data_IF_547571391550
#
_entry.id   IF_547571391550
#
_cell.length_a   1.000
_cell.length_b   1.000
_cell.length_c   1.000
_cell.angle_alpha   90.00
_cell.angle_beta   90.00
_cell.angle_gamma   90.00
#
_symmetry.space_group_name_H-M   'P 1'
#
loop_
_entity.id
_entity.type
_entity.pdbx_description
1 polymer ?
#
# COMPACT_ATOMS: atom_id res chain seq x y z
N UNK A 1 19.90 28.60 1.99
CA UNK A 1 18.45 27.82 1.65
C UNK A 1 19.53 26.53 1.88
N UNK A 2 18.03 25.41 2.31
CA UNK A 2 19.28 23.99 2.56
C UNK A 2 18.02 23.01 1.55
N UNK A 3 18.59 21.84 1.54
CA UNK A 3 17.62 21.29 0.48
C UNK A 3 17.21 19.79 1.78
N UNK A 4 16.11 19.97 2.07
CA UNK A 4 15.76 18.55 3.25
C UNK A 4 15.17 17.65 2.55
N UNK A 5 15.36 16.39 2.85
CA UNK A 5 14.32 15.15 2.65
C UNK A 5 13.55 14.74 3.70
N UNK A 6 12.77 13.91 3.61
CA UNK A 6 11.71 13.46 4.57
C UNK A 6 11.69 13.33 6.14
N UNK A 7 13.19 13.37 6.45
CA UNK A 7 13.83 13.20 7.75
C UNK A 7 14.36 14.32 8.28
N UNK A 8 14.56 14.93 7.33
CA UNK A 8 15.74 16.08 8.17
C UNK A 8 14.35 17.43 7.64
N UNK A 9 13.69 16.79 7.27
CA UNK A 9 12.14 18.01 7.26
C UNK A 9 11.67 17.98 8.21
N UNK A 10 11.58 16.99 9.49
CA UNK A 10 10.88 16.44 10.45
C UNK A 10 11.58 17.73 11.54
N UNK A 11 13.09 16.69 11.37
CA UNK A 11 14.08 17.66 12.41
C UNK A 11 14.13 19.43 12.55
N UNK A 12 14.27 19.12 11.01
CA UNK A 12 14.03 21.10 11.39
C UNK A 12 13.08 22.06 11.59
N UNK A 13 11.67 21.10 11.06
CA UNK A 13 10.03 22.02 11.58
C UNK A 13 9.95 21.67 12.86
N UNK A 14 10.87 20.57 13.93
CA UNK A 14 10.62 20.37 15.20
C UNK A 14 11.55 21.03 15.84
N UNK A 15 12.61 21.76 15.33
CA UNK A 15 13.66 22.57 15.95
C UNK A 15 13.10 24.30 15.38
N UNK A 16 12.68 24.38 14.44
CA UNK A 16 11.92 25.79 14.25
C UNK A 16 10.67 26.14 14.79
N UNK A 17 9.67 24.83 15.28
CA UNK A 17 8.83 25.19 16.30
C UNK A 17 9.26 24.98 17.49
N UNK A 18 10.39 24.53 18.05
CA UNK A 18 10.98 24.57 19.60
C UNK A 18 11.15 25.97 20.04
N UNK A 19 12.04 26.83 19.21
CA UNK A 19 12.45 28.20 19.45
C UNK A 19 11.25 29.48 19.67
N UNK A 20 10.05 29.29 18.38
CA UNK A 20 9.31 30.03 18.63
C UNK A 20 8.12 29.95 20.10
N UNK A 21 7.48 31.24 19.95
CA UNK A 21 6.56 31.45 20.96
C UNK A 21 5.27 31.64 19.57
N UNK A 22 5.12 31.84 18.51
CA UNK A 22 4.35 32.03 17.62
C UNK A 22 4.54 31.12 16.05
N UNK A 23 3.59 30.53 15.32
CA UNK A 23 3.56 29.89 14.56
C UNK A 23 2.19 30.06 13.00
N UNK A 24 2.63 30.21 11.93
CA UNK A 24 1.64 30.19 10.97
C UNK A 24 2.27 28.92 10.07
N UNK A 25 1.07 27.74 9.83
CA UNK A 25 1.40 26.86 9.66
C UNK A 25 0.11 26.46 8.07
N UNK A 26 0.64 26.32 6.94
CA UNK A 26 -0.66 26.82 5.89
C UNK A 26 0.01 25.02 5.12
N UNK A 27 -0.65 24.22 6.09
CA UNK A 27 -0.52 22.78 5.64
C UNK A 27 -1.54 21.87 5.19
N UNK A 28 -1.82 21.10 4.14
CA UNK A 28 -3.03 20.72 3.42
C UNK A 28 -3.25 19.85 4.13
N UNK A 29 -3.17 18.72 4.95
CA UNK A 29 -3.13 17.42 5.23
C UNK A 29 -2.89 17.18 6.36
N UNK A 30 -3.31 16.64 7.55
CA UNK A 30 -3.23 16.40 8.93
C UNK A 30 -4.14 14.93 8.91
N UNK A 31 -2.66 14.32 9.52
CA UNK A 31 -2.66 12.72 9.96
C UNK A 31 -3.01 12.69 11.71
N UNK A 32 -2.93 11.44 12.00
CA UNK A 32 -3.13 11.18 13.14
C UNK A 32 -1.86 11.28 14.11
N UNK A 33 -1.87 11.89 15.15
CA UNK A 33 -0.69 11.93 16.23
C UNK A 33 0.58 13.22 15.51
N UNK A 34 -0.25 14.22 14.76
CA UNK A 34 0.65 15.44 13.99
C UNK A 34 1.35 16.34 15.29
N UNK A 35 -0.16 16.50 16.13
CA UNK A 35 0.16 17.33 16.94
C UNK A 35 1.70 16.93 17.85
N UNK A 36 1.50 15.87 18.47
CA UNK A 36 2.78 15.37 19.26
C UNK A 36 4.09 15.09 18.72
N UNK A 37 3.94 15.03 17.46
CA UNK A 37 5.03 14.43 16.11
C UNK A 37 5.61 15.96 15.93
N UNK A 38 5.24 16.92 15.50
CA UNK A 38 5.27 18.29 15.36
C UNK A 38 5.74 19.40 16.85
N UNK A 39 5.32 19.04 18.09
CA UNK A 39 5.38 19.49 19.50
C UNK A 39 4.83 20.50 19.53
N UNK A 40 3.23 20.64 18.60
CA UNK A 40 2.41 21.44 19.14
C UNK A 40 1.82 21.53 20.41
N UNK A 41 1.62 20.74 21.16
CA UNK A 41 1.20 20.81 22.46
C UNK A 41 1.99 21.35 23.19
N UNK A 42 3.42 21.99 23.11
CA UNK A 42 4.18 22.18 23.89
C UNK A 42 3.81 23.45 24.68
N UNK A 43 4.47 23.94 26.03
CA UNK A 43 3.57 24.95 26.75
C UNK A 43 4.41 26.43 26.12
N UNK A 44 3.66 27.61 25.76
CA UNK A 44 4.16 28.68 25.48
C UNK A 44 4.03 29.17 23.88
N UNK A 45 3.90 27.74 23.07
CA UNK A 45 3.39 28.08 21.44
C UNK A 45 2.35 28.46 21.36
N UNK A 46 2.34 29.40 20.57
CA UNK A 46 0.71 29.80 19.89
C UNK A 46 0.86 29.56 18.16
N UNK A 47 -0.14 28.77 17.89
CA UNK A 47 0.08 28.79 16.21
C UNK A 47 -1.92 29.09 15.51
N UNK A 48 -1.40 29.59 14.26
CA UNK A 48 -2.74 29.52 13.73
C UNK A 48 -2.00 28.83 12.04
N UNK A 49 -3.17 28.07 12.40
CA UNK A 49 -3.37 26.44 11.06
C UNK A 49 -4.14 26.83 10.37
N UNK A 50 -3.40 26.66 8.73
CA UNK A 50 -4.80 26.79 7.40
C UNK A 50 -4.58 25.11 6.38
N UNK A 51 -5.60 24.40 6.67
CA UNK A 51 -5.81 23.34 6.42
C UNK A 51 -6.76 22.84 5.35
N UNK A 52 -7.14 22.04 4.80
CA UNK A 52 -7.90 21.42 3.28
C UNK A 52 -8.85 20.57 4.01
N UNK A 53 -10.06 21.21 4.12
CA UNK A 53 -11.21 19.82 4.89
C UNK A 53 -12.08 19.52 3.93
N UNK A 54 -12.36 20.09 2.79
CA UNK A 54 -13.02 19.79 1.69
C UNK A 54 -12.49 18.82 1.13
N UNK A 55 -10.75 18.06 1.23
CA UNK A 55 -9.96 17.20 0.88
C UNK A 55 -10.30 16.17 0.78
N UNK A 56 -10.63 15.79 2.50
CA UNK A 56 -11.45 14.46 3.01
C UNK A 56 -10.07 13.97 3.34
N UNK A 57 -8.63 14.59 3.41
CA UNK A 57 -7.26 13.84 3.27
C UNK A 57 -6.84 13.93 5.14
N UNK A 58 -7.34 14.62 5.77
CA UNK A 58 -7.39 15.63 7.13
C UNK A 58 -8.42 14.09 8.02
N UNK A 59 -7.31 13.99 9.22
CA UNK A 59 -7.39 13.15 9.85
C UNK A 59 -8.86 13.42 10.79
N UNK A 60 -9.87 13.06 11.38
CA UNK A 60 -11.07 13.84 11.86
C UNK A 60 -10.95 14.24 13.20
N UNK A 61 -10.22 13.39 13.86
CA UNK A 61 -9.78 12.84 15.46
C UNK A 61 -8.84 13.71 16.11
N UNK A 62 -8.26 14.32 14.52
CA UNK A 62 -6.59 14.98 15.07
C UNK A 62 -7.58 16.41 14.43
N UNK A 63 -8.39 16.62 13.74
CA UNK A 63 -9.04 18.14 13.65
C UNK A 63 -9.48 18.52 15.03
N UNK A 64 -10.21 17.62 15.41
CA UNK A 64 -11.03 17.69 16.78
C UNK A 64 -10.20 18.50 17.82
N UNK A 65 -8.87 17.19 17.62
CA UNK A 65 -8.05 17.58 18.74
C UNK A 65 -6.85 19.20 18.43
N UNK A 66 -7.01 19.75 17.13
CA UNK A 66 -6.24 21.12 16.59
C UNK A 66 -7.66 22.35 16.95
N UNK A 67 -8.80 22.00 17.06
CA UNK A 67 -9.81 22.92 17.24
C UNK A 67 -9.99 23.18 18.71
N UNK A 68 -9.90 21.95 19.63
CA UNK A 68 -10.19 21.73 20.66
C UNK A 68 -9.05 22.53 22.20
N UNK A 69 -7.70 22.69 20.85
CA UNK A 69 -6.90 22.94 22.10
C UNK A 69 -5.94 24.49 21.95
N UNK A 70 -6.30 25.22 23.42
CA UNK A 70 -6.71 26.62 23.53
C UNK A 70 -5.58 27.64 23.11
N UNK A 71 -4.34 27.10 22.26
CA UNK A 71 -3.71 28.06 21.55
C UNK A 71 -3.29 27.77 20.51
N UNK A 72 -3.97 26.84 19.46
CA UNK A 72 -4.22 26.69 18.42
C UNK A 72 -5.85 27.61 17.81
N UNK A 73 -5.19 28.12 16.36
CA UNK A 73 -6.84 28.97 16.00
C UNK A 73 -6.62 28.28 14.42
N UNK A 74 -7.54 27.28 14.21
CA UNK A 74 -7.85 26.97 12.89
C UNK A 74 -8.80 27.50 11.96
N UNK A 75 -8.06 27.42 11.25
CA UNK A 75 -8.95 27.64 9.54
C UNK A 75 -8.89 27.21 8.61
N UNK A 76 -9.73 26.63 7.70
CA UNK A 76 -9.66 26.12 6.55
C UNK A 76 -9.75 26.78 5.06
N UNK A 77 -9.05 26.17 4.38
CA UNK A 77 -9.41 26.74 2.63
C UNK A 77 -9.44 25.71 1.42
N UNK A 78 -10.77 25.88 0.94
CA UNK A 78 -10.76 24.55 -0.30
C UNK A 78 -9.66 24.77 -0.71
N UNK A 79 -9.27 25.70 -1.43
CA UNK A 79 -8.08 25.03 -2.57
C UNK A 79 -6.71 24.92 -2.24
N UNK A 80 -6.19 25.09 -0.58
CA UNK A 80 -5.35 24.77 -0.33
C UNK A 80 -4.71 23.49 -0.22
N UNK A 81 -3.21 23.47 -0.76
CA UNK A 81 -2.54 22.44 -1.47
C UNK A 81 -1.02 22.42 -0.81
N UNK A 82 -0.83 24.01 -0.04
CA UNK A 82 0.51 24.10 0.50
C UNK A 82 1.14 23.63 1.47
N UNK A 83 2.29 23.30 1.79
CA UNK A 83 2.86 22.76 3.22
C UNK A 83 3.79 23.81 3.26
N UNK A 84 3.38 24.43 4.52
CA UNK A 84 4.68 25.72 4.75
C UNK A 84 4.42 25.61 6.35
N UNK A 85 5.75 25.70 6.89
CA UNK A 85 5.85 26.01 8.20
C UNK A 85 6.95 26.97 8.47
N UNK A 86 5.78 27.95 9.37
CA UNK A 86 6.50 29.47 9.40
C UNK A 86 6.33 29.89 10.92
N UNK A 87 7.73 30.67 10.89
CA UNK A 87 7.73 31.01 12.37
C UNK A 87 8.66 32.63 12.29
N UNK A 88 8.80 33.70 12.88
CA UNK A 88 9.49 34.66 12.68
C UNK A 88 11.26 34.64 12.87
N UNK A 89 11.40 33.29 13.20
CA UNK A 89 13.33 33.11 12.86
C UNK A 89 13.66 32.06 11.74
N UNK A 90 12.58 31.61 11.20
CA UNK A 90 13.00 30.93 9.98
C UNK A 90 11.20 30.36 9.29
N UNK A 91 11.38 29.36 7.97
CA UNK A 91 10.39 28.47 7.30
C UNK A 91 10.92 27.25 6.78
N UNK A 92 10.32 26.31 6.89
CA UNK A 92 10.22 25.25 5.81
C UNK A 92 9.39 25.26 5.02
N UNK A 93 9.28 25.04 3.97
CA UNK A 93 8.77 24.61 2.50
C UNK A 93 8.99 23.33 1.99
N UNK A 94 7.73 22.68 1.46
CA UNK A 94 7.78 21.87 0.49
C UNK A 94 6.89 20.80 0.26
N UNK A 95 6.57 19.56 0.31
CA UNK A 95 5.76 18.59 -0.08
C UNK A 95 5.46 18.01 0.88
N UNK A 96 6.16 18.03 2.06
CA UNK A 96 5.88 17.38 3.48
C UNK A 96 4.71 17.79 4.38
N UNK A 97 3.48 17.11 4.36
CA UNK A 97 2.13 16.78 5.08
C UNK A 97 2.70 16.65 6.27
N UNK A 98 1.64 17.05 7.59
CA UNK A 98 1.67 16.82 8.70
C UNK A 98 0.85 15.33 8.75
N UNK A 99 1.63 14.34 8.62
CA UNK A 99 1.67 13.32 8.53
C UNK A 99 2.20 12.09 8.22
N UNK A 100 1.87 10.88 8.84
CA UNK A 100 3.14 9.91 8.99
C UNK A 100 4.14 9.66 7.89
N UNK A 101 3.61 9.52 6.46
CA UNK A 101 4.20 9.36 5.42
C UNK A 101 4.45 11.06 4.84
N UNK A 102 4.19 11.72 5.06
CA UNK A 102 4.98 13.37 5.08
C UNK A 102 5.96 13.81 6.15
N UNK A 103 5.53 12.92 6.85
CA UNK A 103 7.35 13.80 8.20
C UNK A 103 7.55 11.76 8.72
N UNK A 104 8.50 11.22 7.85
CA UNK A 104 9.15 10.09 8.06
C UNK A 104 9.68 10.12 9.14
N UNK A 105 9.19 8.91 9.96
CA UNK A 105 9.97 8.92 11.54
C UNK A 105 10.91 7.77 11.28
N UNK A 106 12.15 8.15 12.23
CA UNK A 106 13.11 7.49 12.53
C UNK A 106 12.90 6.46 12.86
N UNK A 107 12.75 4.84 11.82
CA UNK A 107 12.20 3.80 12.29
C UNK A 107 10.72 3.33 11.52
N UNK A 108 10.34 3.92 10.55
CA UNK A 108 8.91 3.48 10.10
C UNK A 108 9.71 4.12 8.53
N UNK A 109 11.02 4.07 8.18
CA UNK A 109 10.89 4.35 6.92
C UNK A 109 11.32 3.01 5.83
N UNK A 110 10.31 2.15 6.61
CA UNK A 110 10.04 1.43 5.08
C UNK A 110 8.82 1.72 4.56
N UNK A 111 8.17 2.77 4.73
CA UNK A 111 6.81 3.11 3.87
C UNK A 111 6.83 4.57 3.57
N UNK A 112 7.43 5.58 4.09
CA UNK A 112 7.20 7.40 4.00
C UNK A 112 7.36 7.31 2.55
N UNK A 113 6.71 8.33 1.91
CA UNK A 113 6.84 9.26 0.80
C UNK A 113 8.55 9.59 0.57
N UNK A 114 8.71 9.44 -0.85
CA UNK A 114 10.35 10.78 -0.61
C UNK A 114 9.61 12.07 -0.90
N UNK A 115 9.92 13.26 0.12
CA UNK A 115 9.79 14.73 0.30
C UNK A 115 10.79 15.56 0.10
N UNK A 116 10.86 16.62 -0.76
CA UNK A 116 11.78 17.57 -0.78
C UNK A 116 11.11 19.28 -0.08
N UNK A 117 11.68 19.28 0.92
CA UNK A 117 11.45 20.79 1.33
C UNK A 117 12.57 21.47 1.32
N UNK A 118 12.62 22.72 1.18
CA UNK A 118 13.65 23.80 1.81
C UNK A 118 13.55 24.68 2.78
N UNK A 119 14.50 24.58 3.63
CA UNK A 119 14.71 25.71 5.08
C UNK A 119 15.16 26.96 4.25
N UNK A 120 14.61 28.17 4.88
CA UNK A 120 14.54 29.48 4.50
C UNK A 120 14.88 30.19 5.95
N UNK A 121 15.80 31.39 5.80
CA UNK A 121 15.84 31.74 7.20
C UNK A 121 16.18 33.39 6.48
N UNK A 122 16.14 33.66 5.09
CA UNK A 122 15.52 35.21 4.74
C UNK A 122 14.97 36.04 5.22
N UNK A 123 15.12 37.54 5.49
CA UNK A 123 13.79 37.99 6.48
C UNK A 123 13.09 38.56 5.62
N UNK A 124 13.70 38.67 4.30
CA UNK A 124 12.43 39.22 2.92
C UNK A 124 11.45 38.23 2.84
N UNK A 125 11.91 37.10 2.40
CA UNK A 125 11.06 35.83 1.99
C UNK A 125 10.08 35.56 3.07
N UNK A 126 10.63 35.31 4.29
CA UNK A 126 9.75 35.45 5.67
C UNK A 126 8.61 36.16 5.73
N UNK A 127 8.96 37.55 5.33
CA UNK A 127 7.95 38.76 4.99
C UNK A 127 7.18 38.39 4.43
N UNK A 128 7.21 37.77 3.54
CA UNK A 128 6.48 37.58 1.88
C UNK A 128 5.41 36.33 2.05
N UNK A 129 6.16 35.35 3.30
CA UNK A 129 5.31 34.08 3.44
C UNK A 129 4.42 34.62 4.75
N UNK A 130 5.18 35.87 5.34
CA UNK A 130 4.12 36.21 6.49
C UNK A 130 2.62 36.95 5.59
N UNK A 131 3.17 37.17 4.71
CA UNK A 131 1.99 38.54 3.93
C UNK A 131 1.03 37.16 3.33
N UNK A 132 1.43 36.05 2.70
CA UNK A 132 0.99 35.28 1.91
C UNK A 132 0.06 34.44 2.74
N UNK A 133 0.44 33.51 3.91
CA UNK A 133 -0.32 33.28 4.67
C UNK A 133 -1.48 34.32 5.34
N UNK A 134 -1.44 35.34 5.91
CA UNK A 134 -2.56 36.22 6.14
C UNK A 134 -3.15 36.42 5.12
N UNK A 135 -2.74 36.70 3.78
CA UNK A 135 -3.95 36.99 2.81
C UNK A 135 -4.46 35.72 2.27
N UNK A 136 -4.17 34.12 2.79
CA UNK A 136 -4.65 33.18 2.15
C UNK A 136 -5.68 32.59 3.46
N UNK A 137 -4.90 32.80 4.92
CA UNK A 137 -5.88 32.55 5.59
C UNK A 137 -7.47 33.58 5.65
N UNK A 138 -7.71 34.87 5.43
CA UNK A 138 -8.71 35.45 5.46
C UNK A 138 -9.77 35.25 4.20
N UNK A 139 -8.58 34.87 3.16
CA UNK A 139 -10.19 33.91 2.15
C UNK A 139 -10.21 32.42 2.46
N UNK A 140 -9.98 32.17 3.53
CA UNK A 140 -10.66 30.99 3.78
C UNK A 140 -11.69 31.31 4.97
N UNK A 141 -12.10 30.42 5.60
CA UNK A 141 -13.10 30.30 6.91
C UNK A 141 -12.75 29.95 8.29
N UNK A 142 -13.04 29.91 9.18
CA UNK A 142 -12.87 30.02 10.83
C UNK A 142 -13.78 28.57 10.54
N UNK A 143 -13.03 27.37 11.10
CA UNK A 143 -13.62 26.55 11.54
C UNK A 143 -14.62 26.36 12.21
N UNK A 144 -15.59 25.44 12.37
CA UNK A 144 -17.32 25.38 13.19
C UNK A 144 -16.68 23.71 13.52
N UNK A 145 -17.23 23.32 14.47
CA UNK A 145 -17.53 22.05 14.78
C UNK A 145 -18.18 20.91 14.07
N UNK A 146 -19.61 21.56 12.93
CA UNK A 146 -20.11 20.84 11.72
C UNK A 146 -19.08 20.76 10.86
N UNK A 147 -17.98 21.78 10.51
CA UNK A 147 -17.20 21.69 9.41
C UNK A 147 -16.05 20.32 9.39
N UNK A 148 -15.76 19.98 10.94
CA UNK A 148 -14.73 19.21 11.03
C UNK A 148 -15.65 17.22 11.08
N UNK A 149 -17.34 17.64 11.25
CA UNK A 149 -18.32 16.39 11.08
C UNK A 149 -18.48 16.19 10.00
N UNK A 150 -18.31 17.25 8.77
CA UNK A 150 -18.51 17.36 7.02
C UNK A 150 -17.22 16.92 6.71
N UNK A 151 -16.12 17.07 7.57
CA UNK A 151 -14.51 16.73 6.99
C UNK A 151 -14.73 14.95 7.49
N UNK A 152 -15.35 14.85 8.50
CA UNK A 152 -15.00 13.54 8.46
C UNK A 152 -16.05 12.56 7.96
N UNK A 153 -17.35 13.14 7.07
CA UNK A 153 -17.85 12.10 6.32
C UNK A 153 -17.12 12.13 4.73
N UNK A 154 -16.63 13.26 4.32
CA UNK A 154 -15.38 13.32 3.34
C UNK A 154 -14.03 12.11 3.22
N UNK A 155 -13.84 12.40 4.84
CA UNK A 155 -12.56 11.30 4.98
C UNK A 155 -13.07 10.11 4.52
N UNK A 156 -14.37 9.45 5.68
CA UNK A 156 -14.79 8.08 5.47
C UNK A 156 -14.80 7.70 4.08
N UNK A 157 -15.63 8.14 3.20
CA UNK A 157 -15.95 8.54 1.65
C UNK A 157 -14.17 7.71 1.17
N UNK A 158 -13.49 9.21 1.52
CA UNK A 158 -12.67 8.52 0.96
C UNK A 158 -11.70 7.83 1.26
N UNK A 159 -11.69 6.99 2.23
CA UNK A 159 -11.26 5.21 2.74
C UNK A 159 -12.24 4.39 1.62
N UNK A 160 -12.89 4.96 1.28
CA UNK A 160 -13.87 3.58 -0.12
C UNK A 160 -12.96 3.76 -1.26
N UNK A 161 -12.59 4.88 -1.31
CA UNK A 161 -11.95 5.32 -2.99
C UNK A 161 -10.65 5.06 -3.15
N UNK A 162 -9.83 5.70 -1.69
CA UNK A 162 -8.71 6.02 -2.15
C UNK A 162 -7.83 4.51 -2.49
N UNK A 163 -6.92 4.93 -3.36
CA UNK A 163 -5.85 4.01 -3.61
C UNK A 163 -5.41 3.96 -2.26
N UNK A 164 -4.95 2.69 -1.73
CA UNK A 164 -4.26 2.42 -0.47
C UNK A 164 -2.97 2.87 -0.54
N UNK A 165 -2.37 3.45 -0.46
CA UNK A 165 -0.70 3.95 -0.19
C UNK A 165 0.31 2.97 0.09
N UNK A 166 -0.33 1.20 -0.70
CA UNK A 166 0.52 0.45 -0.82
C UNK A 166 0.94 0.57 -2.03
N UNK A 167 2.27 0.65 -1.77
CA UNK A 167 3.28 0.31 -2.87
C UNK A 167 2.50 -0.07 -4.12
N UNK A 168 3.00 0.97 -5.45
CA UNK A 168 1.96 0.36 -6.56
C UNK A 168 3.14 -0.89 -6.47
N UNK A 169 2.14 -2.06 -7.52
CA UNK A 169 2.67 -3.57 -7.41
C UNK A 169 3.55 -3.26 -8.43
N UNK A 170 5.02 -3.91 -8.19
CA UNK A 170 6.01 -4.25 -9.40
C UNK A 170 5.64 -5.37 -10.08
N UNK A 171 4.86 -6.42 -10.16
CA UNK A 171 4.60 -6.95 -11.05
C UNK A 171 3.25 -7.60 -10.88
N UNK A 172 2.78 -7.89 -12.25
CA UNK A 172 1.45 -8.71 -12.20
C UNK A 172 0.68 -9.18 -11.93
N UNK A 173 1.79 -10.15 -11.19
CA UNK A 173 0.60 -11.39 -9.98
C UNK A 173 0.88 -10.38 -8.65
N UNK A 174 1.72 -9.19 -8.28
CA UNK A 174 1.67 -8.77 -7.29
C UNK A 174 0.52 -7.87 -7.05
N UNK A 175 0.00 -7.09 -8.37
CA UNK A 175 -1.25 -6.30 -8.49
C UNK A 175 -2.44 -7.19 -8.60
N UNK A 176 -2.32 -8.83 -8.86
CA UNK A 176 -3.33 -9.15 -8.40
C UNK A 176 -3.89 -10.00 -7.36
N UNK A 177 -2.62 -10.48 -6.97
CA UNK A 177 -2.42 -10.87 -5.10
C UNK A 177 -3.54 -9.49 -4.14
N UNK A 178 -2.99 -8.67 -4.53
CA UNK A 178 -3.04 -7.15 -3.99
C UNK A 178 -4.26 -6.48 -3.59
N UNK A 179 -5.18 -6.95 -5.04
CA UNK A 179 -6.76 -6.51 -5.71
C UNK A 179 -7.45 -7.93 -6.40
N UNK A 180 -7.76 -8.90 -6.18
CA UNK A 180 -8.23 -9.76 -7.29
C UNK A 180 -9.56 -9.83 -7.92
N UNK A 181 -10.17 -8.76 -6.87
CA UNK A 181 -11.69 -8.72 -7.15
C UNK A 181 -11.86 -7.05 -8.32
N UNK A 182 -10.67 -6.42 -8.85
CA UNK A 182 -10.70 -5.32 -9.62
C UNK A 182 -10.86 -5.25 -11.05
N UNK A 183 -12.25 -4.75 -11.14
CA UNK A 183 -12.89 -4.78 -12.40
C UNK A 183 -11.75 -5.07 -13.83
N UNK A 184 -10.38 -4.98 -14.18
CA UNK A 184 -9.93 -4.55 -14.87
C UNK A 184 -9.07 -6.06 -15.70
N UNK A 185 -9.54 -6.97 -14.63
CA UNK A 185 -9.14 -8.31 -14.83
C UNK A 185 -9.69 -9.05 -15.84
N UNK A 186 -11.37 -8.97 -15.57
CA UNK A 186 -12.16 -9.26 -17.05
C UNK A 186 -11.74 -8.65 -18.10
N UNK A 187 -10.91 -7.88 -18.34
CA UNK A 187 -10.16 -6.99 -19.47
C UNK A 187 -9.10 -7.46 -20.08
N UNK A 188 -8.25 -8.34 -18.73
CA UNK A 188 -7.11 -9.26 -19.31
C UNK A 188 -7.18 -10.53 -19.52
N UNK A 189 -6.94 -11.07 -20.63
CA UNK A 189 -7.08 -12.49 -21.02
C UNK A 189 -5.32 -13.22 -21.42
N UNK A 190 -5.56 -14.61 -21.19
CA UNK A 190 -4.42 -14.93 -21.47
C UNK A 190 -5.03 -16.10 -22.64
N UNK A 191 -4.34 -16.29 -24.08
CA UNK A 191 -4.61 -17.21 -25.42
C UNK A 191 -3.71 -17.92 -25.33
N UNK A 192 -3.68 -19.00 -25.58
CA UNK A 192 -2.97 -20.13 -25.96
C UNK A 192 -3.39 -21.02 -26.85
N UNK A 193 -2.84 -20.28 -28.04
CA UNK A 193 -2.90 -20.77 -29.74
C UNK A 193 -2.24 -22.35 -30.29
N UNK A 194 -2.62 -23.12 -30.46
CA UNK A 194 -2.10 -24.32 -31.16
C UNK A 194 -1.99 -23.96 -32.67
N UNK A 195 -3.05 -23.41 -33.28
CA UNK A 195 -2.90 -22.99 -34.95
C UNK A 195 -2.90 -21.49 -34.57
N UNK A 196 -2.05 -21.15 -35.60
CA UNK A 196 -1.61 -19.47 -36.14
C UNK A 196 -2.74 -19.55 -36.78
N UNK A 197 -2.77 -17.97 -37.87
CA UNK A 197 -3.48 -17.39 -38.76
C UNK A 197 -2.92 -18.66 -39.85
N UNK A 198 -4.09 -18.44 -40.86
CA UNK A 198 -3.90 -19.47 -42.05
C UNK A 198 -2.72 -18.58 -42.33
N UNK A 199 -2.38 -19.12 -43.91
CA UNK A 199 -1.43 -18.59 -44.52
C UNK A 199 -2.00 -17.06 -45.73
N UNK A 200 -3.36 -17.15 -46.24
CA UNK A 200 -4.42 -16.68 -46.83
C UNK A 200 -4.51 -15.40 -46.14
N UNK A 201 -5.11 -15.49 -44.60
CA UNK A 201 -4.84 -14.47 -43.43
C UNK A 201 -3.67 -13.82 -43.09
N UNK A 202 -2.55 -14.11 -43.14
CA UNK A 202 -1.15 -13.50 -43.01
C UNK A 202 -1.11 -12.80 -44.37
N UNK A 203 -1.50 -13.21 -45.79
CA UNK A 203 -1.27 -12.79 -47.04
C UNK A 203 -1.88 -11.10 -46.65
N UNK A 204 -3.16 -11.57 -46.19
CA UNK A 204 -3.74 -10.41 -46.51
C UNK A 204 -3.65 -9.35 -45.47
N UNK A 205 -3.45 -9.29 -43.85
CA UNK A 205 -3.17 -8.58 -42.70
C UNK A 205 -1.78 -7.85 -43.59
N UNK A 206 -0.59 -8.68 -44.53
CA UNK A 206 0.38 -7.98 -45.10
C UNK A 206 -0.18 -6.55 -45.95
N UNK A 207 -1.04 -7.37 -46.84
CA UNK A 207 -1.61 -6.52 -48.13
C UNK A 207 -2.42 -5.03 -47.21
N UNK A 208 -3.72 -5.24 -46.34
CA UNK A 208 -3.74 -3.59 -45.61
C UNK A 208 -2.89 -2.97 -45.17
N UNK A 209 -1.30 -3.79 -44.69
CA UNK A 209 -0.25 -2.63 -44.62
C UNK A 209 -0.19 -2.11 -45.10
N UNK A 210 0.33 -2.85 -46.24
CA UNK A 210 1.00 -1.98 -47.59
C UNK A 210 -0.14 -1.17 -48.37
N UNK A 211 -1.21 -1.13 -48.31
CA UNK A 211 -2.00 -0.59 -48.21
C UNK A 211 -2.45 0.79 -47.44
N UNK A 212 -1.29 0.74 -46.75
CA UNK A 212 -1.63 2.06 -45.63
C UNK A 212 -3.21 2.31 -44.73
N UNK A 213 -3.93 0.94 -44.65
CA UNK A 213 -5.53 0.34 -44.10
C UNK A 213 -5.24 -0.06 -43.05
N UNK A 214 -3.98 -0.81 -42.68
CA UNK A 214 -4.15 -0.93 -41.39
C UNK A 214 -2.08 -0.54 -40.66
N UNK A 215 -1.90 -0.24 -39.62
CA UNK A 215 -0.41 -0.35 -39.37
C UNK A 215 -0.18 -1.50 -39.01
N UNK A 216 1.28 -1.19 -38.95
CA UNK A 216 2.94 -2.11 -38.88
C UNK A 216 2.35 -2.92 -37.20
N UNK A 217 2.52 -3.69 -36.98
CA UNK A 217 2.40 -4.41 -35.78
C UNK A 217 1.09 -4.96 -34.85
N UNK A 218 0.03 -5.59 -36.24
CA UNK A 218 -1.29 -5.59 -36.20
C UNK A 218 -0.87 -6.96 -36.43
N UNK A 219 -1.87 -7.92 -35.72
CA UNK A 219 -1.82 -9.51 -35.71
C UNK A 219 -3.68 -9.38 -35.68
N UNK A 220 -4.38 -11.53 -35.48
CA UNK A 220 -5.62 -10.97 -35.48
C UNK A 220 -5.37 -12.41 -34.59
N UNK A 221 -7.16 -12.41 -33.94
CA UNK A 221 -7.29 -13.99 -34.21
C UNK A 221 -8.82 -14.70 -34.51
N UNK A 222 -8.80 -15.65 -35.11
CA UNK A 222 -9.50 -16.20 -35.72
C UNK A 222 -10.85 -16.38 -34.75
N UNK A 223 -11.87 -16.46 -34.62
CA UNK A 223 -12.78 -16.87 -33.34
C UNK A 223 -13.62 -16.45 -32.28
N UNK A 224 -12.36 -15.48 -32.15
CA UNK A 224 -12.80 -14.93 -30.58
C UNK A 224 -13.30 -14.06 -30.94
N UNK A 225 -13.98 -13.59 -31.66
CA UNK A 225 -15.07 -12.26 -31.93
C UNK A 225 -15.98 -11.88 -30.88
N UNK A 226 -16.49 -13.04 -30.47
CA UNK A 226 -17.73 -12.70 -29.36
C UNK A 226 -16.79 -12.57 -27.82
N UNK A 227 -15.73 -13.21 -27.84
CA UNK A 227 -14.94 -13.13 -26.40
C UNK A 227 -14.16 -11.98 -26.25
N UNK A 228 -13.51 -11.41 -27.32
CA UNK A 228 -12.60 -10.36 -26.86
C UNK A 228 -13.40 -9.39 -27.14
N UNK A 229 -13.37 -7.81 -26.72
CA UNK A 229 -13.90 -6.87 -26.45
C UNK A 229 -13.07 -5.45 -27.01
N UNK A 230 -13.20 -4.76 -27.65
CA UNK A 230 -12.29 -3.59 -28.18
C UNK A 230 -11.49 -2.88 -26.20
N UNK A 231 -10.34 -2.62 -26.76
CA UNK A 231 -9.76 -2.28 -25.75
C UNK A 231 -8.94 -3.37 -24.50
N UNK A 232 -9.71 -4.68 -24.99
CA UNK A 232 -9.26 -6.27 -24.04
C UNK A 232 -7.24 -6.19 -24.01
N UNK A 233 -6.97 -6.81 -22.98
CA UNK A 233 -5.67 -7.15 -23.67
C UNK A 233 -5.06 -8.91 -23.23
N UNK A 234 -4.48 -8.96 -24.15
CA UNK A 234 -3.80 -10.49 -24.31
C UNK A 234 -2.69 -10.69 -23.83
N UNK A 235 -2.74 -11.49 -23.23
CA UNK A 235 -0.95 -11.89 -23.16
C UNK A 235 -0.66 -13.70 -23.93
N UNK A 236 -0.34 -13.70 -24.84
CA UNK A 236 -0.23 -14.76 -25.55
C UNK A 236 0.86 -15.75 -25.77
N UNK A 237 0.43 -17.04 -26.24
CA UNK A 237 1.38 -18.28 -26.03
C UNK A 237 0.77 -18.69 -27.43
N UNK A 238 2.08 -19.58 -28.08
CA UNK A 238 2.14 -20.09 -29.06
C UNK A 238 2.35 -21.70 -28.28
N UNK A 239 1.40 -22.17 -29.15
CA UNK A 239 1.83 -23.73 -28.47
C UNK A 239 2.19 -24.58 -29.11
N UNK A 240 3.09 -25.26 -28.80
CA UNK A 240 4.41 -26.33 -29.73
C UNK A 240 4.07 -27.80 -28.90
N UNK A 241 3.18 -28.99 -29.05
CA UNK A 241 3.58 -30.37 -28.52
C UNK A 241 2.45 -29.75 -26.57
N UNK A 242 3.55 -30.18 -25.91
CA UNK A 242 2.99 -29.59 -24.95
C UNK A 242 3.46 -28.57 -23.98
N UNK A 243 4.26 -27.76 -24.71
CA UNK A 243 5.26 -27.01 -24.54
C UNK A 243 4.29 -25.55 -24.83
N UNK A 244 4.87 -24.10 -24.72
CA UNK A 244 4.05 -22.84 -25.09
C UNK A 244 5.33 -21.74 -24.63
N UNK A 245 5.07 -21.13 -26.00
CA UNK A 245 6.24 -19.70 -26.12
C UNK A 245 5.45 -18.81 -26.22
N UNK A 246 5.91 -17.76 -25.58
CA UNK A 246 5.52 -16.40 -25.28
C UNK A 246 5.24 -15.31 -26.49
N UNK A 247 4.31 -15.37 -27.05
CA UNK A 247 4.03 -14.80 -28.02
C UNK A 247 3.65 -13.10 -28.30
N UNK A 248 3.48 -12.52 -27.17
CA UNK A 248 4.11 -11.26 -27.20
C UNK A 248 2.43 -10.88 -26.12
N UNK A 249 2.36 -9.72 -26.00
CA UNK A 249 1.28 -8.69 -25.07
C UNK A 249 0.59 -7.78 -26.78
N UNK A 250 -0.57 -8.19 -26.83
CA UNK A 250 -1.94 -7.49 -27.74
C UNK A 250 -2.78 -6.67 -27.42
N UNK A 251 -3.37 -5.62 -27.91
CA UNK A 251 -4.46 -5.05 -27.23
C UNK A 251 -5.45 -5.24 -28.52
N UNK A 252 -6.84 -5.43 -28.39
CA UNK A 252 -8.16 -5.68 -29.14
C UNK A 252 -8.31 -4.29 -30.05
N UNK A 253 -8.48 -4.29 -30.68
CA UNK A 253 -8.81 -2.84 -31.59
C UNK A 253 -10.57 -2.76 -31.67
N UNK A 254 -10.52 -1.64 -32.02
CA UNK A 254 -12.37 -1.40 -31.97
C UNK A 254 -13.09 -2.55 -33.65
N UNK A 255 -12.28 -2.08 -34.36
CA UNK A 255 -12.74 -3.68 -35.49
C UNK A 255 -12.21 -4.24 -36.54
N UNK A 256 -12.79 -5.10 -37.01
CA UNK A 256 -11.96 -5.31 -37.97
C UNK A 256 -12.54 -5.50 -39.83
N UNK A 257 -11.98 -5.18 -40.70
CA UNK A 257 -12.61 -5.16 -41.81
C UNK A 257 -12.94 -6.64 -42.77
N UNK A 258 -12.15 -7.68 -41.76
CA UNK A 258 -12.60 -9.19 -41.74
C UNK A 258 -13.65 -9.37 -40.84
N UNK A 259 -14.81 -9.27 -40.48
CA UNK A 259 -15.45 -10.30 -39.65
C UNK A 259 -15.43 -11.34 -38.69
N UNK A 260 -14.31 -11.91 -39.39
CA UNK A 260 -14.42 -13.47 -38.63
C UNK A 260 -13.40 -12.86 -37.81
N UNK A 261 -12.16 -11.72 -38.44
CA UNK A 261 -11.11 -12.10 -37.40
C UNK A 261 -10.95 -10.71 -36.75
N UNK A 262 -10.45 -10.75 -35.55
CA UNK A 262 -9.72 -9.79 -34.26
C UNK A 262 -8.71 -9.40 -34.48
N UNK A 263 -8.68 -8.03 -34.64
CA UNK A 263 -7.53 -7.53 -35.22
C UNK A 263 -7.25 -7.74 -33.75
N UNK A 264 -5.86 -7.42 -33.09
CA UNK A 264 -4.82 -6.65 -32.40
C UNK A 264 -3.85 -6.04 -32.62
N UNK A 265 -3.49 -5.05 -31.81
CA UNK A 265 -2.03 -4.51 -32.41
C UNK A 265 -1.17 -4.91 -31.00
N UNK A 266 0.22 -5.14 -31.27
CA UNK A 266 1.14 -5.81 -29.84
C UNK A 266 1.49 -4.09 -29.27
N UNK A 267 1.55 -4.63 -28.15
CA UNK A 267 2.41 -3.26 -27.08
C UNK A 267 3.35 -4.03 -26.22
N UNK A 268 4.15 -3.11 -25.60
CA UNK A 268 5.60 -3.23 -24.93
C UNK A 268 4.82 -3.56 -23.62
N UNK A 269 3.95 -3.10 -22.86
CA UNK A 269 3.55 -3.65 -21.74
C UNK A 269 2.05 -3.84 -21.45
N UNK A 270 1.49 -4.33 -20.63
CA UNK A 270 0.02 -4.08 -20.08
C UNK A 270 -0.22 -2.67 -19.55
N UNK A 271 -1.13 -2.20 -19.81
CA UNK A 271 -1.64 -0.95 -19.22
C UNK A 271 -2.57 -0.74 -18.59
N UNK A 272 -2.74 -1.43 -17.56
CA UNK A 272 -3.91 -1.81 -16.44
C UNK A 272 -4.61 -0.21 -15.86
N UNK A 273 -5.27 0.44 -16.23
CA UNK A 273 -5.80 1.38 -15.75
C UNK A 273 -6.00 1.37 -14.08
N UNK A 274 -5.67 2.36 -13.11
CA UNK A 274 -5.36 2.04 -11.96
C UNK A 274 -4.74 1.26 -11.13
N UNK A 275 -4.08 0.44 -11.62
CA UNK A 275 -2.99 -0.89 -11.49
C UNK A 275 -1.49 -0.16 -11.67
N UNK A 276 -1.47 -0.10 -13.02
CA UNK A 276 -0.30 0.62 -13.52
C UNK A 276 0.01 -0.19 -14.81
N UNK A 277 1.39 0.10 -14.85
CA UNK A 277 1.78 -0.46 -16.48
C UNK A 277 2.58 -1.77 -15.93
N UNK A 278 2.38 -3.17 -16.81
CA UNK A 278 3.62 -3.88 -16.66
C UNK A 278 4.09 -5.06 -17.61
N UNK A 279 5.13 -5.27 -17.32
CA UNK A 279 5.66 -6.22 -18.31
C UNK A 279 6.31 -7.45 -17.23
N UNK A 280 5.86 -8.93 -18.32
CA UNK A 280 5.79 -10.39 -17.35
C UNK A 280 7.27 -10.29 -16.83
N UNK A 281 7.46 -10.56 -15.90
CA UNK A 281 8.73 -11.24 -15.11
C UNK A 281 9.25 -12.54 -16.11
N UNK A 282 10.19 -13.58 -15.75
CA UNK A 282 10.31 -14.44 -16.38
C UNK A 282 9.37 -15.71 -15.74
N UNK A 283 9.58 -15.69 -14.07
CA UNK A 283 8.85 -15.99 -13.56
C UNK A 283 7.30 -16.43 -13.91
N UNK A 284 6.61 -15.37 -13.75
CA UNK A 284 5.39 -14.62 -14.07
C UNK A 284 4.55 -15.42 -15.68
N UNK A 285 5.83 -15.80 -16.78
CA UNK A 285 5.74 -15.69 -17.70
C UNK A 285 6.16 -17.39 -17.35
N UNK A 286 6.59 -18.24 -16.91
CA UNK A 286 6.92 -19.22 -16.87
C UNK A 286 5.54 -20.11 -16.44
N UNK A 287 5.00 -18.98 -14.92
CA UNK A 287 3.91 -19.99 -14.31
C UNK A 287 2.85 -19.85 -15.43
N UNK A 288 2.57 -18.88 -16.36
CA UNK A 288 1.44 -18.58 -17.17
C UNK A 288 1.36 -19.79 -17.92
N UNK A 289 2.60 -19.63 -18.99
CA UNK A 289 2.97 -21.03 -19.65
C UNK A 289 2.89 -22.13 -19.17
N UNK A 290 3.38 -22.50 -17.98
CA UNK A 290 3.14 -23.38 -17.05
C UNK A 290 1.50 -24.18 -16.99
N UNK A 291 0.27 -23.03 -17.10
CA UNK A 291 -1.31 -23.66 -17.02
C UNK A 291 -1.60 -24.11 -18.41
N UNK A 292 -0.69 -24.13 -19.77
CA UNK A 292 -1.26 -24.44 -21.04
C UNK A 292 -1.81 -25.89 -21.61
N UNK A 293 -1.42 -26.83 -20.62
CA UNK A 293 -2.08 -27.68 -20.78
C UNK A 293 -3.61 -27.97 -20.73
N UNK A 294 -3.21 -27.25 -19.27
CA UNK A 294 -4.62 -27.77 -18.48
C UNK A 294 -5.92 -26.65 -19.10
N UNK A 295 -5.63 -25.36 -19.58
CA UNK A 295 -5.80 -24.68 -20.24
C UNK A 295 -6.94 -25.05 -21.54
N UNK A 296 -5.91 -26.09 -22.47
CA UNK A 296 -6.30 -26.75 -23.43
C UNK A 296 -7.18 -27.91 -23.20
N UNK A 297 -7.14 -28.76 -21.87
CA UNK A 297 -8.34 -29.44 -22.03
C UNK A 297 -9.57 -28.81 -21.54
N UNK A 298 -10.05 -27.66 -21.71
CA UNK A 298 -10.94 -27.09 -21.23
C UNK A 298 -11.71 -26.37 -22.61
N UNK A 299 -10.55 -26.34 -23.46
CA UNK A 299 -11.31 -25.81 -24.69
C UNK A 299 -11.84 -26.29 -25.49
N UNK A 300 -12.83 -26.04 -26.35
CA UNK A 300 -13.68 -26.93 -27.25
C UNK A 300 -13.38 -27.78 -28.75
N UNK A 301 -12.33 -27.44 -28.84
CA UNK A 301 -11.81 -27.96 -30.12
C UNK A 301 -10.50 -28.82 -29.51
N UNK A 302 -9.88 -28.53 -28.17
CA UNK A 302 -8.50 -28.94 -27.51
C UNK A 302 -7.40 -28.23 -28.37
N UNK A 303 -7.45 -27.57 -29.34
CA UNK A 303 -6.74 -27.04 -29.90
C UNK A 303 -6.38 -25.38 -29.55
N UNK A 304 -7.11 -24.65 -29.23
CA UNK A 304 -6.76 -23.35 -28.77
C UNK A 304 -8.13 -22.78 -27.16
N UNK A 305 -6.96 -21.88 -26.53
CA UNK A 305 -7.65 -21.87 -24.99
C UNK A 305 -7.81 -20.34 -25.10
N UNK A 306 -8.95 -19.88 -24.75
CA UNK A 306 -8.90 -18.54 -24.29
C UNK A 306 -9.57 -17.94 -22.86
N UNK A 307 -9.09 -18.09 -21.86
CA UNK A 307 -8.87 -17.80 -20.47
C UNK A 307 -9.05 -16.33 -20.00
N UNK A 308 -9.80 -15.89 -18.41
CA UNK A 308 -9.91 -14.94 -18.46
C UNK A 308 -8.13 -15.12 -17.56
N UNK A 309 -7.78 -13.91 -17.17
CA UNK A 309 -6.12 -13.80 -16.64
C UNK A 309 -6.68 -14.10 -15.14
N UNK A 310 -8.48 -14.21 -14.14
CA UNK A 310 -8.36 -14.77 -13.21
C UNK A 310 -8.21 -16.39 -13.22
N UNK A 311 -9.22 -16.73 -14.01
CA UNK A 311 -9.00 -18.41 -14.77
C UNK A 311 -7.57 -18.82 -14.41
N UNK A 312 -6.53 -18.27 -15.38
CA UNK A 312 -5.22 -18.30 -15.65
C UNK A 312 -4.52 -18.49 -13.75
N UNK A 313 -4.65 -17.35 -13.05
CA UNK A 313 -4.16 -17.43 -11.85
C UNK A 313 -4.99 -18.42 -10.96
N UNK A 314 -6.60 -18.76 -10.80
CA UNK A 314 -6.66 -19.76 -10.51
C UNK A 314 -5.75 -21.55 -10.55
N UNK A 315 -5.95 -21.83 -12.10
CA UNK A 315 -4.88 -22.85 -12.48
C UNK A 315 -4.06 -22.63 -11.97
N UNK A 316 -3.07 -21.69 -11.88
CA UNK A 316 -1.65 -21.19 -11.28
C UNK A 316 -1.94 -22.06 -9.67
N UNK A 317 -2.43 -21.46 -8.59
CA UNK A 317 -3.14 -21.33 -7.61
C UNK A 317 -3.59 -22.93 -7.52
N UNK A 318 -4.38 -23.70 -8.41
CA UNK A 318 -4.65 -25.34 -8.30
C UNK A 318 -2.97 -26.25 -8.66
N UNK A 319 -2.33 -25.54 -9.48
CA UNK A 319 -1.00 -26.66 -9.62
C UNK A 319 -0.15 -26.36 -8.94
N UNK A 320 -0.24 -25.36 -8.06
CA UNK A 320 0.84 -25.33 -6.93
C UNK A 320 -0.06 -26.42 -5.59
N UNK A 321 1.06 -27.23 -5.61
CA UNK A 321 1.02 -28.06 -4.51
C UNK A 321 0.75 -27.53 -3.18
N UNK A 322 0.00 -27.35 -1.95
CA UNK A 322 0.18 -26.78 -0.81
C UNK A 322 1.24 -26.23 -0.06
N UNK A 323 2.28 -25.08 -0.81
CA UNK A 323 3.15 -24.74 0.01
C UNK A 323 2.99 -24.64 1.44
N UNK A 324 3.92 -25.40 2.49
CA UNK A 324 3.84 -24.62 3.76
C UNK A 324 3.78 -23.30 3.82
N UNK A 325 3.38 -22.36 3.57
CA UNK A 325 3.81 -20.99 4.11
C UNK A 325 4.92 -20.53 4.34
N UNK A 326 5.54 -19.78 3.41
CA UNK A 326 6.72 -19.43 3.58
C UNK A 326 6.88 -19.06 5.05
N UNK A 327 8.43 -19.10 6.12
CA UNK A 327 8.12 -18.93 7.23
C UNK A 327 8.39 -17.67 7.01
N UNK A 328 7.49 -17.02 8.18
CA UNK A 328 7.08 -15.83 8.59
C UNK A 328 8.73 -14.82 8.70
N UNK A 329 8.62 -13.32 7.93
CA UNK A 329 9.97 -13.00 8.30
C UNK A 329 9.82 -12.77 10.03
N UNK A 330 11.40 -13.37 10.39
CA UNK A 330 11.73 -12.90 11.52
C UNK A 330 11.51 -12.01 12.27
N UNK A 331 12.02 -10.62 10.62
CA UNK A 331 12.06 -9.60 11.62
C UNK A 331 10.83 -8.51 11.73
N UNK A 332 9.52 -9.32 11.13
CA UNK A 332 7.58 -8.74 11.07
C UNK A 332 7.59 -10.01 12.78
N UNK A 333 8.03 -10.50 13.00
CA UNK A 333 8.03 -10.82 14.04
C UNK A 333 8.60 -10.61 15.88
N UNK A 334 9.68 -10.01 14.98
CA UNK A 334 9.97 -8.86 16.09
C UNK A 334 9.69 -7.59 16.28
N UNK A 335 9.01 -6.76 15.31
CA UNK A 335 7.93 -6.13 15.46
C UNK A 335 6.69 -6.59 15.92
N UNK A 336 6.27 -7.59 16.34
CA UNK A 336 5.27 -7.99 16.81
C UNK A 336 5.03 -8.15 18.18
N UNK A 337 6.27 -8.95 18.63
CA UNK A 337 7.25 -8.55 20.55
C UNK A 337 7.15 -7.45 20.50
N UNK A 338 7.74 -6.49 19.80
CA UNK A 338 7.44 -4.80 20.27
C UNK A 338 6.75 -4.28 20.51
N UNK A 339 5.43 -4.65 20.09
CA UNK A 339 3.75 -3.91 19.55
C UNK A 339 3.33 -4.72 20.97
N UNK A 340 3.61 -5.93 21.39
CA UNK A 340 2.66 -6.45 22.63
C UNK A 340 3.66 -5.58 24.11
N UNK A 341 5.12 -5.22 23.76
CA UNK A 341 5.84 -4.40 24.83
C UNK A 341 5.04 -3.19 25.02
N UNK A 342 4.94 -2.46 23.77
CA UNK A 342 4.35 -0.87 23.64
C UNK A 342 3.12 -1.01 24.55
N UNK A 343 1.75 -1.72 23.87
CA UNK A 343 0.46 -2.23 24.27
C UNK A 343 0.62 -2.18 25.22
N UNK A 344 1.43 -3.07 26.02
CA UNK A 344 1.85 -3.41 27.88
C UNK A 344 1.91 -2.05 28.41
N UNK A 345 3.13 -1.28 27.91
CA UNK A 345 3.52 0.04 28.54
C UNK A 345 2.32 0.94 28.68
N UNK A 346 1.50 0.99 27.48
CA UNK A 346 0.20 1.78 27.50
C UNK A 346 -0.55 1.89 28.76
N UNK A 347 -0.72 0.83 29.68
CA UNK A 347 -1.92 0.67 31.18
C UNK A 347 -0.92 0.05 31.86
N UNK A 348 0.66 1.05 31.44
CA UNK A 348 1.23 1.02 33.12
C UNK A 348 2.28 -0.54 33.19
N UNK A 349 2.26 -1.27 32.61
CA UNK A 349 3.17 -2.44 32.31
C UNK A 349 4.30 -2.69 31.59
N UNK A 350 5.18 -2.49 32.47
CA UNK A 350 6.80 -2.12 31.18
C UNK A 350 7.81 -2.93 32.16
N UNK A 351 7.82 -4.66 31.32
CA UNK A 351 8.46 -5.30 31.79
C UNK A 351 10.06 -4.85 31.18
N UNK A 352 10.67 -4.10 31.95
CA UNK A 352 12.26 -4.23 31.82
C UNK A 352 13.47 -5.24 31.28
N UNK A 353 13.11 -6.91 31.75
CA UNK A 353 13.99 -7.55 31.52
C UNK A 353 13.41 -8.28 30.01
N UNK A 354 11.85 -7.93 29.65
CA UNK A 354 11.92 -8.36 28.11
C UNK A 354 12.58 -7.73 27.06
N UNK A 355 12.42 -6.15 27.71
CA UNK A 355 12.38 -5.18 26.32
C UNK A 355 14.27 -5.25 26.19
N UNK A 356 15.04 -5.96 27.48
CA UNK A 356 16.69 -6.44 27.31
C UNK A 356 16.75 -7.23 26.45
N UNK A 357 15.58 -8.47 26.81
CA UNK A 357 16.20 -9.64 26.07
C UNK A 357 15.46 -9.24 24.61
N UNK A 358 14.36 -8.59 24.35
CA UNK A 358 14.36 -8.07 22.79
C UNK A 358 15.40 -7.61 21.79
N UNK A 359 16.15 -6.87 23.09
CA UNK A 359 17.61 -5.63 22.38
C UNK A 359 18.47 -7.15 22.34
N UNK A 360 18.91 -7.53 23.00
CA UNK A 360 19.77 -8.66 23.27
C UNK A 360 19.26 -9.73 21.86
N UNK A 361 18.26 -10.34 21.89
CA UNK A 361 18.33 -11.79 20.92
C UNK A 361 17.38 -11.79 19.85
N UNK A 362 16.92 -10.52 19.69
CA UNK A 362 15.68 -10.25 19.06
C UNK A 362 14.24 -11.07 19.22
N UNK A 363 13.09 -10.94 18.63
CA UNK A 363 12.11 -11.39 19.08
C UNK A 363 11.58 -13.21 18.84
N UNK A 364 11.95 -13.74 17.65
CA UNK A 364 12.32 -15.13 17.75
C UNK A 364 12.94 -15.84 18.55
N UNK A 365 14.21 -15.52 19.00
CA UNK A 365 15.37 -15.93 20.00
C UNK A 365 14.53 -15.88 21.52
N UNK A 366 14.17 -14.70 21.93
CA UNK A 366 13.41 -14.24 22.93
C UNK A 366 11.89 -15.08 23.27
N UNK A 367 11.24 -15.35 22.43
CA UNK A 367 10.22 -16.19 22.43
C UNK A 367 10.71 -17.64 22.60
N UNK A 368 11.47 -18.24 21.96
CA UNK A 368 12.50 -19.68 22.21
C UNK A 368 12.66 -19.89 24.12
N UNK A 369 13.18 -18.69 24.19
CA UNK A 369 13.95 -18.51 25.84
C UNK A 369 12.51 -18.39 26.72
N UNK A 370 11.56 -17.55 26.43
CA UNK A 370 10.84 -17.78 27.33
C UNK A 370 9.38 -18.78 27.19
N UNK A 371 9.22 -19.65 26.40
CA UNK A 371 8.81 -20.60 26.19
C UNK A 371 9.32 -21.89 27.12
N UNK A 372 10.37 -22.31 26.65
CA UNK A 372 11.62 -23.28 26.72
C UNK A 372 11.67 -22.94 28.64
N UNK A 373 11.81 -21.61 28.97
CA UNK A 373 11.66 -21.66 30.65
C UNK A 373 10.42 -21.68 31.24
N UNK A 374 10.36 -21.86 32.77
CA UNK A 374 9.67 -21.64 33.59
C UNK A 374 8.43 -20.11 32.86
N UNK A 375 7.34 -20.36 33.38
CA UNK A 375 6.19 -18.87 33.71
C UNK A 375 7.34 -18.08 34.26
N UNK A 376 7.33 -16.80 33.57
CA UNK A 376 7.87 -15.46 34.49
C UNK A 376 7.21 -15.07 34.97
N UNK A 377 7.47 -13.95 35.73
CA UNK A 377 6.65 -13.38 36.54
C UNK A 377 5.69 -12.25 35.69
N UNK A 378 6.15 -11.88 34.34
CA UNK A 378 5.66 -11.41 33.21
C UNK A 378 4.37 -11.64 33.30
N UNK A 379 4.40 -12.76 32.76
CA UNK A 379 3.23 -13.90 32.35
C UNK A 379 2.39 -13.41 33.25
N UNK A 380 2.27 -14.05 34.41
CA UNK A 380 1.10 -14.17 35.50
C UNK A 380 0.62 -12.19 35.76
N UNK A 381 1.39 -11.11 35.20
CA UNK A 381 1.20 -9.94 35.44
C UNK A 381 -0.23 -9.80 34.37
N UNK A 382 -0.02 -10.12 32.97
CA UNK A 382 -0.39 -10.13 31.61
C UNK A 382 -1.84 -10.83 32.19
N UNK A 383 -1.92 -11.79 32.90
CA UNK A 383 -3.05 -12.28 33.54
C UNK A 383 -3.64 -11.67 34.18
N UNK A 384 -3.17 -10.93 35.27
CA UNK A 384 -3.91 -10.52 36.13
C UNK A 384 -4.59 -8.70 35.63
N UNK A 385 -4.15 -8.34 34.83
CA UNK A 385 -4.40 -7.70 33.89
C UNK A 385 -5.85 -8.20 32.55
N UNK A 386 -5.81 -9.24 32.32
CA UNK A 386 -6.64 -9.91 31.38
C UNK A 386 -6.61 -9.35 30.49
N UNK A 387 -4.72 -8.98 30.26
CA UNK A 387 -4.28 -9.33 28.75
C UNK A 387 -3.41 -10.52 28.18
N UNK A 388 -3.38 -11.52 28.47
CA UNK A 388 -2.84 -12.79 27.96
C UNK A 388 -2.73 -12.56 26.27
N UNK A 389 -3.67 -11.41 25.91
CA UNK A 389 -3.27 -11.14 24.37
C UNK A 389 -2.49 -10.69 23.61
N UNK A 390 -1.58 -10.27 25.28
CA UNK A 390 0.05 -9.67 24.91
C UNK A 390 1.16 -10.30 25.29
N UNK A 391 1.15 -11.64 25.60
CA UNK A 391 1.69 -12.84 25.79
C UNK A 391 2.62 -13.30 24.46
N UNK A 392 4.08 -13.44 25.00
CA UNK A 392 4.55 -14.30 23.89
C UNK A 392 3.95 -15.80 23.49
N UNK A 393 3.22 -16.42 24.47
CA UNK A 393 2.38 -17.21 24.37
C UNK A 393 1.51 -17.58 23.14
N UNK A 394 0.92 -16.16 23.33
CA UNK A 394 -0.64 -15.76 22.08
C UNK A 394 0.09 -15.33 20.63
N UNK A 395 1.58 -14.92 20.77
CA UNK A 395 1.82 -14.67 19.51
C UNK A 395 2.45 -15.92 18.94
N UNK A 396 3.14 -16.76 19.26
CA UNK A 396 3.40 -18.12 19.30
C UNK A 396 2.21 -19.22 18.74
N UNK A 397 1.23 -19.24 19.48
CA UNK A 397 0.13 -20.01 19.28
C UNK A 397 -0.52 -19.46 17.59
N UNK A 398 -0.05 -18.18 17.52
CA UNK A 398 -1.10 -16.92 15.93
C UNK A 398 -0.59 -17.90 15.13
N UNK A 399 -1.72 -18.42 14.42
CA UNK A 399 -1.22 -19.33 12.75
C UNK A 399 -0.95 -18.53 11.66
N UNK A 400 -0.53 -17.32 11.92
CA UNK A 400 0.85 -16.12 11.45
C UNK A 400 1.93 -16.47 11.58
N UNK A 401 2.49 -16.57 12.59
CA UNK A 401 3.75 -17.13 13.45
C UNK A 401 4.26 -18.32 13.71
N UNK A 402 3.25 -19.11 13.45
CA UNK A 402 3.33 -20.38 13.69
C UNK A 402 4.65 -21.54 13.12
N UNK A 403 5.16 -20.99 12.06
CA UNK A 403 6.16 -21.66 11.09
C UNK A 403 7.80 -21.09 11.30
N UNK A 404 7.91 -20.17 12.41
CA UNK A 404 8.50 -19.94 13.39
C UNK A 404 9.23 -20.79 14.28
N UNK A 405 8.38 -21.55 14.90
CA UNK A 405 8.38 -22.18 15.98
C UNK A 405 7.84 -24.00 15.67
N UNK A 406 8.84 -24.28 16.73
CA UNK A 406 8.47 -26.12 16.46
C UNK A 406 7.45 -26.27 16.90
N UNK A 407 6.76 -27.54 16.70
CA UNK A 407 5.51 -27.73 17.12
C UNK A 407 5.94 -28.26 18.81
N UNK A 408 6.64 -28.47 19.33
CA UNK A 408 6.72 -28.32 20.70
C UNK A 408 6.57 -27.49 21.57
N UNK A 409 7.29 -26.40 20.85
CA UNK A 409 7.25 -24.68 21.34
C UNK A 409 6.01 -24.41 21.42
N UNK A 410 4.95 -24.63 20.22
CA UNK A 410 3.88 -24.28 20.19
C UNK A 410 2.59 -25.25 20.93
N UNK A 411 3.40 -26.52 21.10
CA UNK A 411 2.51 -27.18 22.30
C UNK A 411 2.85 -26.24 23.59
N UNK A 412 3.78 -26.32 23.85
CA UNK A 412 4.19 -25.19 25.40
C UNK A 412 3.25 -24.30 25.81
N UNK A 413 3.35 -23.21 24.70
CA UNK A 413 2.20 -22.12 24.61
C UNK A 413 1.20 -21.99 24.93
N UNK A 414 0.96 -22.95 24.12
CA UNK A 414 -0.96 -23.89 23.74
C UNK A 414 -1.11 -24.31 25.69
N UNK A 415 -0.25 -25.04 25.60
CA UNK A 415 -0.58 -26.00 26.92
C UNK A 415 -0.81 -24.66 28.26
N UNK A 416 0.24 -23.46 28.23
CA UNK A 416 0.25 -22.51 29.29
C UNK A 416 -0.65 -21.76 29.34
N UNK A 417 -1.43 -21.75 27.97
CA UNK A 417 -2.29 -20.33 27.59
C UNK A 417 -3.55 -21.16 28.34
N UNK A 418 -3.75 -22.29 28.28
CA UNK A 418 -4.75 -23.19 28.13
C UNK A 418 -4.90 -23.49 29.92
N UNK A 419 -4.00 -23.48 30.98
CA UNK A 419 -4.04 -23.95 32.18
C UNK A 419 -4.81 -22.43 32.76
N UNK A 420 -4.56 -21.26 32.40
CA UNK A 420 -5.29 -20.00 32.63
C UNK A 420 -5.82 -19.45 31.48
N UNK A 421 -7.19 -20.01 31.24
CA UNK A 421 -8.03 -20.25 30.59
C UNK A 421 -8.30 -19.30 29.66
N UNK A 422 -7.25 -19.33 29.03
CA UNK A 422 -7.10 -18.68 27.73
C UNK A 422 -7.26 -19.15 26.33
N UNK A 423 -8.37 -18.45 25.48
CA UNK A 423 -8.54 -18.96 24.03
C UNK A 423 -8.23 -18.28 23.14
N UNK A 424 -7.51 -18.59 22.45
CA UNK A 424 -6.97 -17.47 21.16
C UNK A 424 -7.97 -17.37 20.60
N UNK A 425 -8.30 -16.32 20.19
CA UNK A 425 -9.34 -15.52 19.30
C UNK A 425 -8.78 -15.76 17.46
N UNK A 426 -9.27 -16.53 17.16
CA UNK A 426 -9.28 -16.75 15.68
C UNK A 426 -9.63 -15.74 14.93
N UNK A 427 -8.55 -14.92 14.40
CA UNK A 427 -8.71 -13.79 13.71
C UNK A 427 -9.19 -14.52 12.13
N UNK A 428 -10.20 -14.71 12.02
CA UNK A 428 -10.28 -14.91 10.54
C UNK A 428 -9.75 -14.17 8.96
#
# INVERSE_FOLDING_TARGET
>A
MILLDETAALAAIRALLADANHARLAVAFWGKGAIERLGLDRPGLTAEILCNLESGACNPKELRRLYDHPRITLRSHPALHAKVWWTAGGAVLGSSNASANGLAVEGDAAGGWHEANVEISEAGVLTDIDRWFTRLSYAGYAVEPEDIDRAAELWKARLRIAPTGRRLAQTLFEAWWASPSHAVWKKLHVAFCRDGLTARDEAWLVQEVADGRLTSGISAYEGWNAALSPGDLVIDYGVSGQTSDFGGLWQVLPGSPEERLRLVVEVRQLALRSLGRFVLTAEENAALSGVTTVALATAEDGRNALVSFGEAMALIDAGRAPERPAAPDPRAFDRAMQAIYDEAASFGYQPTRFRQMLAEHGGVETARRLIRGSATSGFDTLWEHQRLDLSVEALVTDSKWRALFSDEEAKMASKRLKQYGYTPATKG
#
